data_IF_641945911700
#
_entry.id   IF_641945911700
#
_cell.length_a   1.000
_cell.length_b   1.000
_cell.length_c   1.000
_cell.angle_alpha   90.00
_cell.angle_beta   90.00
_cell.angle_gamma   90.00
#
_symmetry.space_group_name_H-M   'P 1'
#
loop_
_entity.id
_entity.type
_entity.pdbx_description
1 polymer ?
#
# COMPACT_ATOMS: atom_id res chain seq x y z
N UNK A 1 -11.51 -38.47 -24.00
CA UNK A 1 -10.74 -37.21 -23.82
C UNK A 1 -9.74 -37.53 -22.75
N UNK A 2 -8.34 -37.29 -23.06
CA UNK A 2 -7.50 -37.73 -22.23
C UNK A 2 -7.07 -36.21 -21.74
N UNK A 3 -6.80 -35.87 -20.57
CA UNK A 3 -6.64 -34.52 -19.95
C UNK A 3 -5.29 -34.25 -20.39
N UNK A 4 -5.17 -33.03 -20.35
CA UNK A 4 -3.45 -32.57 -20.80
C UNK A 4 -2.56 -32.91 -19.54
N UNK A 5 -1.38 -33.08 -20.06
CA UNK A 5 -0.44 -33.65 -19.44
C UNK A 5 0.14 -32.56 -17.92
N UNK A 6 0.04 -33.07 -16.91
CA UNK A 6 0.28 -31.59 -15.90
C UNK A 6 2.24 -31.37 -15.84
N UNK A 7 2.71 -30.06 -16.19
CA UNK A 7 3.98 -29.84 -16.41
C UNK A 7 4.31 -29.33 -14.77
N UNK A 8 5.13 -29.94 -14.12
CA UNK A 8 5.25 -30.73 -12.85
C UNK A 8 6.58 -29.30 -12.89
N UNK A 9 7.39 -28.39 -14.01
CA UNK A 9 8.22 -27.38 -13.52
C UNK A 9 7.32 -26.02 -13.24
N UNK A 10 6.12 -26.26 -13.16
CA UNK A 10 5.36 -24.74 -12.45
C UNK A 10 5.39 -25.43 -11.49
N UNK A 11 5.59 -24.04 -10.01
CA UNK A 11 5.45 -24.43 -9.13
C UNK A 11 4.06 -25.03 -9.29
N UNK A 12 3.62 -25.11 -8.03
CA UNK A 12 1.98 -25.56 -7.23
C UNK A 12 1.35 -24.37 -7.12
N UNK A 13 1.86 -23.20 -7.30
CA UNK A 13 1.23 -21.75 -7.17
C UNK A 13 1.33 -21.15 -8.73
N UNK A 14 1.09 -21.35 -9.43
CA UNK A 14 0.58 -20.85 -11.16
C UNK A 14 -0.19 -19.98 -11.07
N UNK A 15 0.50 -18.79 -10.72
CA UNK A 15 0.17 -17.52 -10.61
C UNK A 15 -0.91 -17.30 -11.67
N UNK A 16 -2.22 -17.40 -12.17
CA UNK A 16 -3.08 -17.61 -13.18
C UNK A 16 -3.21 -16.07 -13.19
N UNK A 17 -2.41 -15.07 -14.29
CA UNK A 17 -2.36 -13.52 -14.31
C UNK A 17 -4.04 -13.30 -14.56
N UNK A 18 -4.39 -12.17 -13.36
CA UNK A 18 -5.70 -12.11 -13.89
C UNK A 18 -6.01 -11.15 -14.78
N UNK A 19 -7.34 -11.50 -15.55
CA UNK A 19 -7.39 -9.97 -16.85
C UNK A 19 -7.25 -8.57 -16.67
N UNK A 20 -5.82 -8.49 -16.76
CA UNK A 20 -5.66 -6.37 -16.56
C UNK A 20 -7.12 -5.87 -17.04
N UNK A 21 -8.00 -5.29 -15.78
CA UNK A 21 -9.36 -4.39 -15.85
C UNK A 21 -8.64 -3.30 -16.35
N UNK A 22 -7.37 -2.42 -16.57
CA UNK A 22 -6.99 -1.71 -17.13
C UNK A 22 -5.87 -2.05 -18.50
N UNK A 23 -6.09 -1.32 -19.54
CA UNK A 23 -4.90 -1.40 -20.74
C UNK A 23 -3.97 -0.19 -20.40
N UNK A 24 -3.67 0.01 -19.65
CA UNK A 24 -2.62 1.41 -19.05
C UNK A 24 -1.84 0.75 -18.35
N UNK A 25 -0.49 1.34 -18.00
CA UNK A 25 0.17 1.03 -17.04
C UNK A 25 -0.62 1.90 -15.63
N UNK A 26 -0.54 0.63 -14.66
CA UNK A 26 -0.88 1.24 -13.07
C UNK A 26 0.07 2.32 -12.98
N UNK A 27 -0.46 3.70 -12.80
CA UNK A 27 0.74 4.61 -12.08
C UNK A 27 -0.07 4.27 -10.23
N UNK A 28 1.04 4.82 -9.87
CA UNK A 28 0.98 5.06 -7.89
C UNK A 28 0.19 6.54 -7.84
N UNK A 29 0.14 6.59 -7.00
CA UNK A 29 -0.10 7.66 -6.34
C UNK A 29 1.00 8.50 -5.95
N UNK A 30 1.23 9.45 -5.77
CA UNK A 30 2.63 10.10 -5.60
C UNK A 30 3.15 10.19 -4.33
N UNK A 31 1.59 10.13 -3.10
CA UNK A 31 2.10 9.88 -1.55
C UNK A 31 2.80 8.52 -1.02
N UNK A 32 2.23 7.83 -2.28
CA UNK A 32 2.76 5.87 -1.62
C UNK A 32 4.19 5.92 -2.66
N UNK A 33 4.65 6.77 -3.76
CA UNK A 33 5.13 6.20 -4.92
C UNK A 33 6.81 6.27 -3.96
N UNK A 34 7.72 5.21 -4.66
CA UNK A 34 8.93 4.96 -4.22
C UNK A 34 10.11 6.46 -4.29
N UNK A 35 10.26 6.99 -3.15
CA UNK A 35 11.13 8.11 -3.13
C UNK A 35 12.20 7.94 -1.93
N UNK A 36 13.73 7.64 -2.81
CA UNK A 36 14.18 7.22 -1.78
C UNK A 36 14.82 8.88 -0.87
N UNK A 37 14.36 9.96 -1.16
CA UNK A 37 14.75 11.08 -0.50
C UNK A 37 13.08 11.78 -0.52
N UNK A 38 11.85 11.35 -0.30
CA UNK A 38 10.50 12.11 -0.44
C UNK A 38 10.41 14.25 -0.05
N UNK A 39 10.27 14.58 -1.07
CA UNK A 39 9.85 15.96 -0.23
C UNK A 39 8.55 15.69 -0.85
N UNK A 40 7.61 15.11 0.09
CA UNK A 40 5.99 14.76 -0.36
C UNK A 40 5.07 16.13 -0.92
N UNK A 41 4.95 16.34 -2.16
CA UNK A 41 4.35 17.40 -2.68
C UNK A 41 3.08 17.38 -1.99
N UNK A 42 2.89 18.78 -1.02
CA UNK A 42 1.60 18.73 -0.28
C UNK A 42 -0.03 18.84 -0.30
N UNK A 43 -0.28 18.89 -1.55
CA UNK A 43 -1.33 19.34 -2.14
C UNK A 43 -2.61 17.81 -2.60
N UNK A 44 -1.87 16.64 -1.68
CA UNK A 44 -2.19 15.52 -2.30
C UNK A 44 -3.02 14.83 -0.63
N UNK A 45 -4.47 14.49 -1.17
CA UNK A 45 -5.07 14.33 0.04
C UNK A 45 -5.20 12.34 0.06
N UNK A 46 -5.34 11.89 1.72
CA UNK A 46 -5.01 10.27 1.77
C UNK A 46 -7.09 10.15 1.25
N UNK A 47 -7.32 10.64 0.85
CA UNK A 47 -8.66 10.58 0.61
C UNK A 47 -8.45 9.93 -0.95
N UNK A 48 -7.49 10.39 -1.83
CA UNK A 48 -7.26 10.14 -3.03
C UNK A 48 -7.26 8.69 -3.32
N UNK A 49 -7.86 8.44 -5.01
CA UNK A 49 -7.28 7.13 -5.39
C UNK A 49 -5.58 6.26 -5.42
N UNK A 50 -5.37 5.57 -4.50
CA UNK A 50 -4.20 4.67 -4.24
C UNK A 50 -3.19 4.60 -5.95
N UNK A 51 -4.24 4.32 -6.65
CA UNK A 51 -3.48 4.31 -8.03
C UNK A 51 -4.32 4.69 -9.09
N UNK A 52 -3.85 4.76 -10.23
CA UNK A 52 -4.86 5.55 -11.21
C UNK A 52 -4.06 3.90 -12.39
N UNK A 53 -5.57 3.70 -13.47
CA UNK A 53 -6.54 3.58 -12.89
C UNK A 53 -7.20 3.36 -11.92
N UNK A 54 -8.43 4.02 -11.09
CA UNK A 54 -8.57 3.27 -9.61
C UNK A 54 -8.78 2.10 -9.84
N UNK A 55 -8.58 1.57 -8.88
CA UNK A 55 -8.59 -0.44 -8.38
C UNK A 55 -9.33 -0.64 -6.67
N UNK A 56 -10.02 -1.77 -7.33
CA UNK A 56 -10.23 -2.50 -6.11
C UNK A 56 -9.99 -3.09 -5.04
N UNK A 57 -8.55 -3.72 -5.70
CA UNK A 57 -8.15 -4.55 -5.24
C UNK A 57 -6.22 -4.19 -5.48
N UNK A 58 -5.26 -4.17 -4.15
CA UNK A 58 -3.89 -4.08 -4.70
C UNK A 58 -2.62 -4.84 -3.63
N UNK A 59 -1.98 -5.53 -3.77
CA UNK A 59 -0.94 -6.60 -3.34
C UNK A 59 0.38 -6.29 -3.49
N UNK A 60 1.08 -6.23 -2.22
CA UNK A 60 1.93 -5.93 -1.97
C UNK A 60 2.75 -6.49 -1.20
N UNK A 61 3.91 -6.92 -1.92
CA UNK A 61 5.10 -7.84 -1.06
C UNK A 61 5.75 -6.57 0.13
N UNK A 62 6.37 -7.37 1.22
CA UNK A 62 7.22 -6.79 1.90
C UNK A 62 8.45 -7.71 2.06
N UNK A 63 9.41 -6.95 2.33
CA UNK A 63 10.64 -7.52 2.60
C UNK A 63 10.64 -8.58 4.37
N UNK A 64 9.95 -7.92 4.82
CA UNK A 64 9.77 -9.02 6.32
C UNK A 64 8.59 -10.00 6.77
N UNK A 65 7.84 -10.02 5.32
CA UNK A 65 6.63 -11.11 5.38
C UNK A 65 6.82 -12.22 4.08
N UNK A 66 7.05 -13.15 4.96
CA UNK A 66 6.58 -13.83 3.41
C UNK A 66 5.42 -13.99 2.52
N UNK A 67 3.75 -13.71 3.60
CA UNK A 67 2.51 -13.26 3.11
C UNK A 67 2.34 -11.68 2.56
N UNK A 68 2.08 -11.99 1.75
CA UNK A 68 1.49 -10.10 0.92
C UNK A 68 0.68 -9.67 1.69
N UNK A 69 0.48 -8.55 1.65
CA UNK A 69 -1.06 -7.25 2.06
C UNK A 69 -1.63 -7.35 0.91
N UNK A 70 -2.73 -7.91 1.06
CA UNK A 70 -3.81 -7.96 0.12
C UNK A 70 -4.84 -6.70 0.63
N UNK A 71 -4.59 -5.48 0.13
CA UNK A 71 -5.59 -4.33 0.54
C UNK A 71 -6.75 -4.75 -0.95
N UNK A 72 -8.42 -4.69 -0.08
CA UNK A 72 -9.43 -4.55 -0.75
C UNK A 72 -10.28 -4.35 -0.38
N UNK A 73 -11.33 -3.34 -1.61
CA UNK A 73 -12.46 -3.03 -1.16
C UNK A 73 -13.55 -3.52 -2.00
N UNK A 74 -14.58 -3.90 -1.20
CA UNK A 74 -15.43 -4.48 -2.36
C UNK A 74 -16.21 -3.37 -2.67
N UNK A 75 -16.53 -2.97 -4.02
CA UNK A 75 -17.03 -2.38 -4.95
C UNK A 75 -16.73 -0.65 -5.04
N UNK A 76 -15.33 -0.31 -4.18
CA UNK A 76 -15.39 0.80 -3.99
C UNK A 76 -13.31 0.65 -4.40
N UNK A 77 -13.31 2.50 -4.64
CA UNK A 77 -11.97 2.40 -4.99
C UNK A 77 -10.82 2.64 -3.53
N UNK A 78 -10.05 1.48 -3.88
CA UNK A 78 -8.80 2.10 -3.02
C UNK A 78 -8.29 3.26 -2.59
N UNK A 79 -7.71 4.11 -1.54
CA UNK A 79 -7.53 5.20 -1.44
C UNK A 79 -6.32 4.74 -0.45
N UNK A 80 -5.32 6.32 -0.44
CA UNK A 80 -4.13 6.05 -0.06
C UNK A 80 -4.41 5.72 1.06
N UNK A 81 -4.86 6.26 2.31
CA UNK A 81 -5.17 5.84 3.49
C UNK A 81 -5.24 4.46 3.79
N UNK A 82 -6.21 3.77 2.86
CA UNK A 82 -6.42 1.97 2.64
C UNK A 82 -5.09 1.55 2.93
N UNK A 83 -4.30 1.87 1.55
CA UNK A 83 -3.42 1.14 1.48
C UNK A 83 -2.32 1.26 3.03
N UNK A 84 -1.78 2.46 3.22
CA UNK A 84 -0.82 2.73 4.40
C UNK A 84 -1.39 2.04 5.88
N UNK A 85 -3.03 1.80 6.14
CA UNK A 85 -3.60 1.60 7.10
C UNK A 85 -3.69 -0.02 7.03
N UNK A 86 -3.39 -1.09 5.60
CA UNK A 86 -3.28 -2.29 5.65
C UNK A 86 -1.59 -2.55 5.87
N UNK A 87 -0.68 -1.80 5.20
CA UNK A 87 0.84 -1.48 5.77
C UNK A 87 1.41 -1.50 7.46
N UNK A 88 0.43 -1.15 8.33
CA UNK A 88 0.80 -0.72 9.46
C UNK A 88 0.12 -2.22 10.29
N UNK A 89 -0.85 -2.65 9.89
CA UNK A 89 -1.43 -3.31 10.25
C UNK A 89 -0.46 -4.90 10.10
N UNK A 90 -0.14 -4.95 8.89
CA UNK A 90 0.71 -5.86 8.57
C UNK A 90 2.18 -5.69 9.57
N UNK A 91 2.93 -4.72 9.63
CA UNK A 91 3.82 -4.16 10.61
C UNK A 91 3.87 -4.85 11.83
N UNK A 92 2.54 -4.32 12.47
CA UNK A 92 2.28 -5.02 13.50
C UNK A 92 1.99 -6.34 14.01
N UNK A 93 1.20 -7.30 13.17
CA UNK A 93 1.32 -8.57 13.11
C UNK A 93 2.84 -9.07 12.95
N UNK A 94 3.67 -8.87 12.23
CA UNK A 94 5.27 -9.51 11.88
C UNK A 94 6.04 -8.36 13.42
N UNK A 95 5.27 -8.17 14.32
CA UNK A 95 6.32 -7.64 15.27
C UNK A 95 6.17 -8.03 16.57
N UNK A 96 5.19 -9.19 16.79
CA UNK A 96 4.92 -9.66 17.80
C UNK A 96 5.52 -10.26 18.92
N UNK A 97 6.62 -10.19 19.96
CA UNK A 97 4.82 -9.54 21.02
C UNK A 97 5.43 -8.30 21.86
N UNK A 98 5.22 -6.99 21.39
CA UNK A 98 4.94 -6.05 22.25
C UNK A 98 3.76 -5.39 21.61
N UNK A 99 2.86 -4.81 22.94
CA UNK A 99 1.41 -3.82 23.37
C UNK A 99 2.34 -2.24 22.57
N UNK A 100 2.76 -2.07 21.44
CA UNK A 100 2.73 -0.76 20.45
C UNK A 100 1.18 -0.49 20.80
N UNK A 101 0.51 0.78 20.97
CA UNK A 101 -0.57 1.52 21.01
C UNK A 101 -0.91 1.30 19.62
N UNK A 102 -2.24 1.08 18.95
CA UNK A 102 -2.97 0.86 17.73
C UNK A 102 -3.04 2.37 17.63
N UNK A 103 -2.26 2.95 16.28
CA UNK A 103 -2.83 4.29 16.02
C UNK A 103 -3.73 5.09 15.79
N UNK A 104 -3.98 5.72 16.45
CA UNK A 104 -5.67 6.14 16.42
C UNK A 104 -5.77 6.18 14.47
N UNK A 105 -7.22 5.77 14.79
CA UNK A 105 -8.06 5.64 13.29
C UNK A 105 -8.30 7.15 12.91
N UNK A 106 -8.03 8.03 13.73
CA UNK A 106 -8.28 9.93 13.87
C UNK A 106 -7.27 10.14 13.21
N UNK A 107 -5.57 9.59 12.98
CA UNK A 107 -4.67 9.88 12.70
C UNK A 107 -5.36 10.10 10.73
N UNK A 108 -6.15 9.15 10.33
CA UNK A 108 -6.53 9.75 8.75
C UNK A 108 -8.07 9.98 8.39
N UNK A 109 -8.37 10.42 9.70
CA UNK A 109 -9.77 11.06 9.83
C UNK A 109 -9.80 12.50 8.59
N UNK A 110 -10.70 12.36 7.82
CA UNK A 110 -10.77 13.49 7.32
C UNK A 110 -11.45 15.16 7.45
N UNK A 111 -11.80 14.73 8.90
CA UNK A 111 -11.81 15.82 9.78
C UNK A 111 -10.47 16.94 10.18
N UNK A 112 -9.39 15.91 10.42
CA UNK A 112 -8.03 16.63 10.42
C UNK A 112 -7.79 17.52 9.00
N UNK A 113 -8.68 17.51 7.81
CA UNK A 113 -7.58 17.55 7.00
C UNK A 113 -8.35 18.58 5.47
N UNK A 114 -9.42 18.74 6.04
CA UNK A 114 -10.52 19.28 5.42
C UNK A 114 -11.03 21.00 5.88
N UNK A 115 -10.21 20.82 7.25
CA UNK A 115 -11.23 22.23 7.94
C UNK A 115 -10.33 23.42 7.55
N UNK A 116 -10.31 23.62 6.16
CA UNK A 116 -10.01 24.90 5.67
C UNK A 116 -10.01 26.11 6.13
N UNK A 117 -8.84 26.63 6.81
CA UNK A 117 -8.51 27.57 7.04
C UNK A 117 -7.65 27.52 8.60
N UNK A 118 -7.14 26.37 9.52
CA UNK A 118 -5.90 25.55 9.97
C UNK A 118 -5.23 24.56 9.37
N UNK A 119 -4.20 25.03 8.91
CA UNK A 119 -2.87 24.16 7.82
C UNK A 119 -2.77 22.79 9.40
N UNK A 120 -3.41 21.64 9.15
CA UNK A 120 -2.31 20.36 9.80
C UNK A 120 -0.87 21.03 10.40
N UNK A 121 -0.76 21.03 11.72
CA UNK A 121 1.03 21.20 12.09
C UNK A 121 1.53 20.04 11.30
N UNK A 122 0.83 18.90 11.12
CA UNK A 122 1.74 18.05 10.62
C UNK A 122 1.99 17.65 9.12
N UNK A 123 3.05 17.22 8.84
CA UNK A 123 3.41 16.91 7.26
C UNK A 123 3.06 15.75 7.03
N UNK A 124 2.47 15.20 5.63
CA UNK A 124 2.26 14.01 5.58
C UNK A 124 3.43 13.34 5.84
N UNK A 125 4.37 13.65 5.50
CA UNK A 125 5.71 12.91 6.01
C UNK A 125 6.28 12.59 7.67
N UNK A 126 5.52 13.74 8.42
CA UNK A 126 5.66 13.60 9.83
C UNK A 126 3.82 12.30 10.09
N UNK A 127 3.05 12.21 9.27
CA UNK A 127 1.80 11.65 9.64
C UNK A 127 2.11 10.38 9.01
N UNK A 128 2.98 10.13 7.74
CA UNK A 128 3.72 8.78 7.93
C UNK A 128 4.54 7.93 8.66
N UNK A 129 5.45 9.09 9.32
CA UNK A 129 6.12 8.56 10.19
C UNK A 129 6.07 8.10 11.38
N UNK A 130 5.30 8.83 11.83
CA UNK A 130 4.44 8.76 13.51
C UNK A 130 3.53 7.62 13.16
N UNK A 131 2.79 7.19 11.81
CA UNK A 131 1.86 6.06 11.41
C UNK A 131 3.10 4.88 11.46
N UNK A 132 4.04 4.52 11.00
CA UNK A 132 5.13 3.66 11.43
C UNK A 132 5.93 3.44 12.63
N UNK A 133 5.40 4.30 13.84
CA UNK A 133 5.64 4.47 14.89
C UNK A 133 7.14 4.98 15.28
N UNK A 134 7.49 5.77 14.37
CA UNK A 134 8.92 6.17 14.19
C UNK A 134 10.40 4.82 14.41
N UNK A 135 9.76 3.84 14.08
CA UNK A 135 10.68 2.39 13.84
C UNK A 135 10.95 2.22 12.36
N UNK A 136 10.45 2.94 11.31
CA UNK A 136 10.57 2.27 10.15
C UNK A 136 10.35 4.33 9.57
N UNK A 137 11.57 4.20 8.47
CA UNK A 137 11.30 5.52 7.47
C UNK A 137 10.67 4.59 6.26
N UNK A 138 9.69 5.53 5.85
CA UNK A 138 9.06 5.34 4.94
C UNK A 138 9.97 5.90 3.81
N UNK A 139 9.74 4.95 2.57
CA UNK A 139 10.42 5.02 1.33
C UNK A 139 9.34 5.24 0.06
N UNK A 140 8.66 3.94 0.22
CA UNK A 140 7.23 4.29 -0.90
C UNK A 140 7.24 2.78 -1.09
N UNK A 141 6.08 2.64 -1.97
CA UNK A 141 6.06 1.57 -3.39
C UNK A 141 6.57 1.46 -4.65
N UNK A 142 6.87 0.23 -4.99
CA UNK A 142 7.65 0.55 -6.13
C UNK A 142 6.83 -1.06 -7.22
N UNK A 143 6.98 -0.93 -8.46
CA UNK A 143 6.33 -1.82 -9.15
C UNK A 143 7.15 -3.02 -9.08
N UNK A 144 6.63 -4.23 -8.75
CA UNK A 144 7.74 -5.74 -8.79
C UNK A 144 7.91 -5.49 -10.11
N UNK A 145 9.30 -5.71 -10.24
CA UNK A 145 10.13 -6.25 -11.48
C UNK A 145 9.57 -8.17 -12.11
N UNK A 146 9.38 -8.80 -11.20
CA UNK A 146 9.15 -9.87 -11.47
C UNK A 146 7.41 -10.31 -11.01
N UNK A 147 6.29 -9.40 -10.99
CA UNK A 147 5.46 -9.49 -11.38
C UNK A 147 4.37 -8.75 -11.62
N UNK A 148 3.78 -8.46 -12.84
CA UNK A 148 2.93 -7.22 -13.13
C UNK A 148 1.38 -7.11 -11.67
N UNK A 149 1.34 -5.99 -11.24
CA UNK A 149 0.37 -5.62 -10.60
C UNK A 149 0.34 -5.70 -9.19
N UNK A 150 1.50 -6.03 -8.57
CA UNK A 150 2.45 -6.20 -6.98
C UNK A 150 3.40 -4.89 -7.23
N UNK A 151 3.20 -4.56 -5.67
CA UNK A 151 4.32 -3.35 -5.08
C UNK A 151 5.15 -4.05 -4.36
N UNK A 152 5.91 -3.26 -4.20
CA UNK A 152 7.43 -4.07 -3.02
C UNK A 152 7.44 -2.84 -2.58
N UNK A 153 7.18 -3.13 -0.88
CA UNK A 153 7.13 -1.87 -0.07
C UNK A 153 8.55 -1.70 0.89
N UNK A 154 8.91 -0.69 0.21
CA UNK A 154 10.44 -0.43 0.68
C UNK A 154 10.41 0.82 2.26
N UNK A 155 11.20 0.49 3.18
CA UNK A 155 11.25 0.71 4.02
C UNK A 155 12.45 0.66 4.99
N UNK A 156 13.26 1.67 5.71
CA UNK A 156 14.60 1.60 6.24
C UNK A 156 14.19 1.10 7.85
#
# INVERSE_FOLDING_TARGET
MQPPPLDRNCPPFATVPLPRISNGPVQLNTLLEYHPNPMIDLNVAFDEPAVFPPTTSLTIRTPFSTTPIVVLRQGHIIRVKDVLFSIYNALCQATQPYNGTRPDSHLFSTNHYNNGGMASPYTPEQLITSFLCNRCQWEGLRESSSAPDVWVLHIR
#
